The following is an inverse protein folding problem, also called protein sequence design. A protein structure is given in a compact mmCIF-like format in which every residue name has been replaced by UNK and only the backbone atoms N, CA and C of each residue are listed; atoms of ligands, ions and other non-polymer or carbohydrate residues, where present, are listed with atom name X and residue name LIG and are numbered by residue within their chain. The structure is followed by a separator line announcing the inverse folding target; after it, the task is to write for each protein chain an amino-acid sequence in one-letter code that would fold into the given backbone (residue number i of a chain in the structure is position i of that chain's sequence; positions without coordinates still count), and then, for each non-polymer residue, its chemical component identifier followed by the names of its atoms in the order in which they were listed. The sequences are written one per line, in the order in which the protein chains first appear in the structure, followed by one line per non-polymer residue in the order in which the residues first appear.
data_IF_711929453776
#
_entry.id   IF_711929453776
#
_cell.length_a   1.000
_cell.length_b   1.000
_cell.length_c   1.000
_cell.angle_alpha   90.00
_cell.angle_beta   90.00
_cell.angle_gamma   90.00
#
_symmetry.space_group_name_H-M   'P 1'
#
loop_
_entity.id
_entity.type
_entity.pdbx_description
1 polymer ?
#
# COMPACT_ATOMS: atom_id res chain seq x y z
N UNK A 1 -8.36 25.91 -42.49
CA UNK A 1 -7.69 25.04 -43.01
C UNK A 1 -6.63 24.47 -42.39
N UNK A 2 -6.68 23.31 -41.57
CA UNK A 2 -5.06 23.15 -40.93
C UNK A 2 -3.78 22.73 -41.46
N UNK A 3 -3.47 23.21 -42.48
CA UNK A 3 -2.50 23.13 -43.34
C UNK A 3 -2.00 24.08 -43.39
N UNK A 4 -2.07 25.17 -42.85
CA UNK A 4 -0.85 26.41 -42.78
C UNK A 4 -0.13 26.62 -41.64
N UNK A 5 1.10 26.17 -41.97
CA UNK A 5 1.84 25.54 -41.02
C UNK A 5 2.07 26.98 -40.24
N UNK A 6 2.79 26.94 -38.91
CA UNK A 6 3.62 27.74 -38.31
C UNK A 6 5.08 28.23 -38.63
N UNK A 7 5.27 28.87 -39.88
CA UNK A 7 6.68 28.71 -39.99
C UNK A 7 6.84 30.37 -40.09
N UNK A 8 8.18 31.05 -38.95
CA UNK A 8 8.36 31.87 -38.56
C UNK A 8 9.96 32.13 -38.36
N UNK A 9 10.83 33.33 -39.23
CA UNK A 9 12.12 33.40 -39.53
C UNK A 9 12.87 32.09 -39.47
N UNK A 10 12.42 31.29 -41.27
CA UNK A 10 12.46 30.37 -41.67
C UNK A 10 13.02 29.06 -40.63
N UNK A 11 12.63 29.17 -39.62
CA UNK A 11 12.75 28.08 -38.79
C UNK A 11 10.75 27.56 -37.77
N UNK A 12 11.08 25.79 -38.26
CA UNK A 12 9.32 25.33 -37.94
C UNK A 12 9.99 25.04 -36.55
N UNK A 13 8.87 25.02 -35.36
CA UNK A 13 8.78 24.76 -33.99
C UNK A 13 7.91 23.83 -34.06
N UNK A 14 7.84 22.47 -33.53
CA UNK A 14 7.01 21.68 -33.26
C UNK A 14 7.22 21.18 -32.04
N UNK A 15 6.18 21.54 -31.18
CA UNK A 15 5.96 20.62 -29.62
C UNK A 15 5.42 19.36 -29.80
N UNK A 16 5.70 18.67 -29.21
CA UNK A 16 5.40 17.40 -28.93
C UNK A 16 4.81 16.94 -27.24
N UNK A 17 3.86 16.75 -27.11
CA UNK A 17 3.55 16.10 -25.96
C UNK A 17 2.75 15.26 -25.54
N UNK A 18 3.66 14.03 -24.80
CA UNK A 18 3.40 12.50 -25.16
C UNK A 18 2.91 12.10 -23.85
N UNK A 19 1.80 11.17 -23.14
CA UNK A 19 2.12 11.07 -21.74
C UNK A 19 1.87 9.48 -21.98
N UNK A 20 2.67 8.76 -21.31
CA UNK A 20 2.27 7.24 -21.18
C UNK A 20 1.37 6.60 -20.81
N UNK A 21 0.81 6.17 -21.18
CA UNK A 21 -0.55 5.34 -20.85
C UNK A 21 -0.34 4.14 -20.08
N UNK A 22 0.86 3.53 -20.34
CA UNK A 22 0.74 2.45 -19.88
C UNK A 22 2.13 2.23 -19.88
N UNK A 23 3.27 1.64 -18.80
CA UNK A 23 4.05 0.91 -18.91
C UNK A 23 3.71 -0.78 -18.59
N UNK A 24 4.49 -1.77 -20.37
CA UNK A 24 4.56 -2.80 -19.59
C UNK A 24 6.03 -3.17 -19.10
N UNK A 25 5.87 -4.60 -18.98
CA UNK A 25 7.54 -5.35 -18.66
C UNK A 25 8.30 -4.60 -17.07
N UNK A 26 7.32 -3.79 -16.65
CA UNK A 26 8.30 -3.38 -15.57
C UNK A 26 6.75 -4.46 -14.40
N UNK A 27 7.42 -4.99 -13.62
CA UNK A 27 7.06 -5.73 -12.93
C UNK A 27 6.39 -4.84 -11.52
N UNK A 28 5.00 -4.35 -11.51
CA UNK A 28 4.57 -3.67 -10.50
C UNK A 28 3.83 -5.15 -9.58
N UNK A 29 4.41 -5.33 -8.47
CA UNK A 29 3.62 -5.70 -7.78
C UNK A 29 3.02 -4.88 -6.71
N UNK A 30 1.67 -5.21 -6.72
CA UNK A 30 0.73 -4.45 -5.48
C UNK A 30 1.59 -4.43 -4.47
N UNK A 31 1.93 -2.88 -3.78
CA UNK A 31 1.93 -3.07 -2.53
C UNK A 31 0.88 -3.21 -1.44
N UNK A 32 0.93 -3.86 -0.50
CA UNK A 32 0.03 -3.60 0.46
C UNK A 32 0.13 -2.58 1.26
N UNK A 33 -1.08 -1.49 1.53
CA UNK A 33 -1.22 -0.01 2.14
C UNK A 33 -1.45 -0.35 3.74
N UNK A 34 -0.41 -0.81 4.15
CA UNK A 34 -0.54 -1.38 5.76
C UNK A 34 -1.32 0.29 6.99
N UNK A 35 -1.87 1.14 5.85
CA UNK A 35 -2.12 2.36 6.69
C UNK A 35 -3.79 2.41 6.19
N UNK A 36 -4.25 2.19 5.25
CA UNK A 36 -5.76 2.02 4.90
C UNK A 36 -6.52 1.28 6.03
N UNK A 37 -7.36 1.41 6.23
CA UNK A 37 -8.15 0.51 7.47
C UNK A 37 -9.40 0.40 6.44
N UNK A 38 -9.48 0.24 5.33
CA UNK A 38 -10.55 0.11 4.67
C UNK A 38 -10.53 -1.21 3.67
N UNK A 39 -9.18 -1.44 3.56
CA UNK A 39 -9.03 -2.77 3.09
C UNK A 39 -9.24 -4.45 3.60
N UNK A 40 -10.40 -4.49 3.00
CA UNK A 40 -10.87 -5.71 3.57
C UNK A 40 -9.99 -7.00 4.19
N UNK A 41 -8.67 -7.47 3.68
CA UNK A 41 -7.89 -8.11 3.74
C UNK A 41 -7.32 -8.00 5.67
N UNK A 42 -7.39 -7.06 6.02
CA UNK A 42 -7.12 -6.11 7.24
C UNK A 42 -8.13 -6.83 8.03
N UNK A 43 -8.13 -7.57 9.31
CA UNK A 43 -8.86 -7.39 10.36
C UNK A 43 -8.84 -7.07 11.55
N UNK A 44 -7.52 -7.03 11.96
CA UNK A 44 -6.82 -6.52 13.14
C UNK A 44 -5.75 -4.97 12.80
N UNK A 45 -6.09 -3.97 13.94
CA UNK A 45 -4.93 -2.95 14.23
C UNK A 45 -4.13 -3.61 14.80
N UNK A 46 -2.85 -3.61 14.61
CA UNK A 46 -1.57 -3.29 15.59
C UNK A 46 -1.04 -1.53 16.02
N UNK A 47 -1.37 -1.64 17.20
CA UNK A 47 -0.96 -0.30 17.41
C UNK A 47 0.51 -0.41 18.48
N UNK A 48 1.56 0.68 17.47
CA UNK A 48 3.03 0.39 18.11
C UNK A 48 3.52 1.90 17.64
N UNK A 49 3.50 2.16 18.81
CA UNK A 49 3.99 3.65 19.45
C UNK A 49 2.91 4.71 19.37
N UNK A 50 1.83 4.19 19.45
CA UNK A 50 0.39 5.23 19.15
C UNK A 50 -0.04 4.80 17.83
N UNK A 51 0.46 4.62 16.94
CA UNK A 51 0.44 4.31 15.06
C UNK A 51 -0.12 3.02 15.28
N UNK A 52 -1.17 3.46 14.55
CA UNK A 52 -1.92 1.65 13.84
C UNK A 52 -1.50 1.41 12.86
N UNK A 53 -1.01 -0.44 12.31
CA UNK A 53 -1.10 -0.87 11.17
C UNK A 53 -1.98 -1.99 11.26
N UNK A 54 -2.79 -2.00 10.08
CA UNK A 54 -3.94 -2.46 9.36
C UNK A 54 -3.52 -3.99 8.97
N UNK A 55 -3.48 -5.08 9.57
CA UNK A 55 -3.18 -6.06 8.68
C UNK A 55 -4.39 -7.77 9.10
N UNK A 56 -3.28 -8.52 8.64
CA UNK A 56 -4.55 -9.92 8.46
C UNK A 56 -4.17 -11.00 9.64
N UNK A 57 -4.91 -11.50 10.49
CA UNK A 57 -5.14 -12.62 11.46
C UNK A 57 -4.49 -13.52 10.97
N UNK A 58 -5.24 -14.27 9.92
CA UNK A 58 -4.76 -15.29 9.01
C UNK A 58 -3.47 -14.87 8.63
N UNK A 59 -2.98 -14.62 8.00
CA UNK A 59 -1.39 -14.41 7.54
C UNK A 59 -0.50 -14.61 8.30
N UNK A 60 -0.44 -13.29 9.44
CA UNK A 60 0.21 -13.12 10.43
C UNK A 60 0.78 -14.48 11.14
N UNK A 61 -0.50 -15.27 11.59
CA UNK A 61 -0.68 -16.68 12.46
C UNK A 61 0.34 -17.51 11.65
N UNK A 62 -0.60 -17.61 10.02
CA UNK A 62 0.09 -18.71 9.41
C UNK A 62 1.86 -18.57 9.65
N UNK A 63 2.36 -17.49 9.72
CA UNK A 63 4.01 -16.78 9.33
C UNK A 63 4.12 -16.91 10.88
N UNK A 64 3.87 -16.84 11.43
CA UNK A 64 4.83 -16.74 13.16
C UNK A 64 3.37 -17.61 14.50
N UNK A 65 4.19 -18.40 14.95
CA UNK A 65 3.60 -19.08 15.97
C UNK A 65 3.12 -18.10 17.46
N UNK A 66 3.74 -17.13 17.53
CA UNK A 66 3.50 -15.58 18.75
C UNK A 66 2.10 -15.32 18.03
N UNK A 67 2.14 -14.93 16.57
CA UNK A 67 0.51 -14.22 16.40
C UNK A 67 -0.34 -15.36 16.21
N UNK A 68 0.22 -16.56 15.90
CA UNK A 68 -1.31 -17.38 15.87
C UNK A 68 -1.65 -17.77 17.52
N UNK A 69 -0.50 -17.85 18.71
CA UNK A 69 -0.75 -17.88 19.78
C UNK A 69 -2.03 -16.52 20.32
N UNK A 70 -1.27 -15.57 20.23
CA UNK A 70 -1.95 -13.91 20.54
C UNK A 70 -3.01 -14.08 19.63
N UNK A 71 -3.66 -14.65 18.66
CA UNK A 71 -4.78 -14.36 18.03
C UNK A 71 -6.31 -15.40 18.32
N UNK A 72 -5.80 -16.64 17.96
CA UNK A 72 -6.72 -18.11 18.50
C UNK A 72 -6.55 -18.30 19.35
N UNK A 73 -5.37 -18.39 20.58
CA UNK A 73 -5.36 -19.19 21.71
C UNK A 73 -5.95 -18.38 22.67
N UNK A 74 -6.23 -18.74 23.91
CA UNK A 74 -6.86 -18.20 25.07
C UNK A 74 -6.64 -16.95 25.94
N UNK A 75 -6.18 -15.99 24.84
CA UNK A 75 -5.58 -15.01 25.47
C UNK A 75 -6.38 -13.50 25.01
N UNK A 76 -6.72 -12.12 26.02
CA UNK A 76 -7.61 -11.57 26.04
C UNK A 76 -7.62 -10.48 24.49
N UNK A 77 -6.50 -10.80 23.89
CA UNK A 77 -6.19 -10.67 22.12
C UNK A 77 -7.19 -10.43 21.23
N UNK A 78 -6.99 -12.19 21.46
CA UNK A 78 -8.07 -12.70 20.53
C UNK A 78 -9.50 -12.29 19.96
N UNK A 79 -10.32 -11.58 21.15
CA UNK A 79 -11.67 -11.34 20.54
C UNK A 79 -11.16 -9.34 20.22
N UNK A 80 -10.18 -8.73 20.45
CA UNK A 80 -9.64 -7.75 20.39
C UNK A 80 -9.64 -7.30 18.27
N UNK A 81 -9.88 -5.89 18.14
CA UNK A 81 -10.08 -5.26 16.85
C UNK A 81 -8.52 -4.22 17.15
N UNK A 82 -8.09 -3.95 18.11
CA UNK A 82 -7.18 -3.47 18.27
C UNK A 82 -5.85 -4.27 19.47
N UNK A 83 -4.76 -4.21 19.07
CA UNK A 83 -3.70 -4.96 19.56
C UNK A 83 -2.37 -3.85 19.64
N UNK A 84 -2.60 -3.45 21.23
CA UNK A 84 -1.27 -2.72 21.72
C UNK A 84 0.11 -3.83 21.58
N UNK A 85 1.27 -3.38 20.92
CA UNK A 85 2.95 -4.26 21.05
C UNK A 85 3.45 -2.81 21.33
N UNK A 86 4.05 -3.41 22.97
CA UNK A 86 5.24 -3.14 23.25
C UNK A 86 6.38 -3.72 22.91
N UNK A 87 7.67 -2.88 23.06
CA UNK A 87 9.30 -3.73 23.05
C UNK A 87 8.99 -3.91 21.40
N UNK A 88 8.35 -3.15 20.46
CA UNK A 88 8.63 -3.47 19.03
C UNK A 88 8.25 -1.73 18.40
N UNK A 89 10.10 -1.48 17.86
CA UNK A 89 9.95 -0.26 17.54
C UNK A 89 9.43 -0.05 16.17
N UNK A 90 8.84 1.02 15.57
CA UNK A 90 8.49 1.42 14.32
C UNK A 90 9.76 1.98 13.42
N UNK A 91 10.01 1.19 12.84
CA UNK A 91 11.28 1.35 11.60
C UNK A 91 10.55 1.98 10.30
#
# INVERSE_FOLDING_TARGET
NPFEGFIKDDKITIEVKFWIDKIGGVRCIPRIDFTDPNDPRHDVALIIEGEKIYVSKQILAFNSPMFNAMFYGDFAEKNKKEIELNGVDRK
#
